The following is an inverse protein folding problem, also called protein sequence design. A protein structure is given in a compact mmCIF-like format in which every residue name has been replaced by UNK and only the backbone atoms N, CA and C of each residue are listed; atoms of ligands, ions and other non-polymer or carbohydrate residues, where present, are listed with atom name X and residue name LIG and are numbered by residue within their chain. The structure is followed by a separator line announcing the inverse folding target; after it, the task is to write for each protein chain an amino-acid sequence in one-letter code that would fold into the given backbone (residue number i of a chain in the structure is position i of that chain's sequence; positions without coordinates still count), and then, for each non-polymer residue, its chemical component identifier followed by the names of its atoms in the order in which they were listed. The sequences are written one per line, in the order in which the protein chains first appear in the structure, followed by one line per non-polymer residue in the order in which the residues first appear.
data_IF_617783170843
#
_entry.id   IF_617783170843
#
_cell.length_a   1.000
_cell.length_b   1.000
_cell.length_c   1.000
_cell.angle_alpha   90.00
_cell.angle_beta   90.00
_cell.angle_gamma   90.00
#
_symmetry.space_group_name_H-M   'P 1'
#
loop_
_entity.id
_entity.type
_entity.pdbx_description
1 polymer ?
#
# COMPACT_ATOMS: atom_id res chain seq x y z
N UNK A 1 39.21 10.49 6.13
CA UNK A 1 38.42 11.69 5.44
C UNK A 1 38.69 13.37 6.29
N UNK A 2 39.05 13.23 7.56
CA UNK A 2 39.77 14.47 7.59
C UNK A 2 41.33 15.03 6.88
N UNK A 3 41.70 14.08 6.23
CA UNK A 3 43.02 14.18 5.79
C UNK A 3 42.57 14.94 3.91
N UNK A 4 41.41 14.75 3.70
CA UNK A 4 41.08 15.32 2.25
C UNK A 4 40.31 16.76 2.24
N UNK A 5 39.95 17.27 3.46
CA UNK A 5 40.07 18.51 3.97
C UNK A 5 41.04 19.63 3.80
N UNK A 6 40.75 20.16 2.73
CA UNK A 6 41.43 21.20 2.38
C UNK A 6 42.63 20.93 0.77
N UNK A 7 42.13 20.21 0.40
CA UNK A 7 42.86 19.48 -1.21
C UNK A 7 41.86 20.48 -1.91
N UNK A 8 42.07 20.24 -3.05
CA UNK A 8 41.18 20.77 -4.28
C UNK A 8 40.52 18.87 -4.97
N UNK A 9 39.24 19.64 -5.04
CA UNK A 9 38.57 17.95 -5.38
C UNK A 9 38.88 17.20 -7.02
N UNK A 10 39.48 17.95 -7.62
CA UNK A 10 40.40 17.72 -8.76
C UNK A 10 41.81 17.12 -8.27
N UNK A 11 42.48 17.56 -7.44
CA UNK A 11 43.38 16.86 -7.00
C UNK A 11 43.12 15.11 -6.65
N UNK A 12 42.23 15.78 -5.53
CA UNK A 12 41.57 14.44 -4.57
C UNK A 12 40.94 13.10 -6.12
N UNK A 13 40.51 13.26 -6.95
CA UNK A 13 39.84 12.45 -8.16
C UNK A 13 41.12 12.15 -8.92
N UNK A 14 42.37 12.94 -9.15
CA UNK A 14 43.17 12.71 -10.29
C UNK A 14 44.18 11.16 -8.72
N UNK A 15 43.92 11.42 -7.85
CA UNK A 15 44.42 10.47 -7.12
C UNK A 15 43.83 9.15 -6.69
N UNK A 16 42.52 9.06 -6.72
CA UNK A 16 41.80 8.49 -6.64
C UNK A 16 41.64 7.59 -8.00
N UNK A 17 41.25 8.11 -8.96
CA UNK A 17 41.53 7.57 -10.10
C UNK A 17 43.12 6.37 -10.14
N UNK A 18 44.12 7.05 -10.05
CA UNK A 18 45.31 6.61 -10.22
C UNK A 18 45.14 5.35 -9.00
N UNK A 19 44.58 5.27 -8.07
CA UNK A 19 44.12 4.30 -7.41
C UNK A 19 43.29 3.31 -7.60
N UNK A 20 42.50 3.71 -8.32
CA UNK A 20 41.58 2.46 -8.26
C UNK A 20 42.29 1.64 -10.12
N UNK A 21 42.66 2.41 -10.78
CA UNK A 21 43.77 1.59 -11.83
C UNK A 21 44.45 0.79 -11.34
N UNK A 22 45.38 0.78 -10.37
CA UNK A 22 45.68 -0.13 -9.65
C UNK A 22 45.51 -1.52 -8.61
N UNK A 23 43.88 -1.50 -8.55
CA UNK A 23 43.32 -2.41 -8.03
C UNK A 23 43.45 -3.87 -8.81
N UNK A 24 43.52 -5.03 -8.22
CA UNK A 24 43.79 -6.05 -9.31
C UNK A 24 42.11 -6.55 -8.85
N UNK A 25 41.64 -6.98 -10.10
CA UNK A 25 40.07 -6.94 -10.62
C UNK A 25 40.09 -8.50 -10.15
N UNK A 26 40.83 -9.45 -9.67
CA UNK A 26 40.55 -10.96 -9.54
C UNK A 26 40.41 -10.54 -7.72
N UNK A 27 41.08 -9.97 -6.83
CA UNK A 27 41.08 -9.60 -5.46
C UNK A 27 39.20 -9.62 -5.00
N UNK A 28 39.49 -10.36 -3.93
CA UNK A 28 37.96 -10.20 -3.34
C UNK A 28 37.28 -8.93 -2.93
N UNK A 29 38.34 -8.00 -2.48
CA UNK A 29 38.26 -6.69 -1.83
C UNK A 29 38.14 -5.51 -3.07
N UNK A 30 38.55 -6.14 -4.26
CA UNK A 30 38.12 -5.05 -5.50
C UNK A 30 37.03 -4.10 -5.77
N UNK A 31 35.06 -4.86 -5.48
CA UNK A 31 33.99 -4.63 -5.33
C UNK A 31 33.82 -3.34 -4.47
N UNK A 32 34.27 -3.86 -2.85
CA UNK A 32 34.56 -2.89 -1.82
C UNK A 32 34.97 -1.81 -1.84
N UNK A 33 36.74 -2.28 -2.21
CA UNK A 33 37.42 -0.72 -3.08
C UNK A 33 36.74 0.12 -3.90
N UNK A 34 36.26 -0.32 -4.59
CA UNK A 34 35.29 0.63 -6.11
C UNK A 34 33.89 1.32 -5.12
N UNK A 35 33.56 0.90 -4.47
CA UNK A 35 32.48 1.56 -3.80
C UNK A 35 32.89 2.12 -2.92
N UNK A 36 34.19 2.41 -2.08
CA UNK A 36 35.13 2.80 -1.28
C UNK A 36 35.18 4.71 -2.31
N UNK A 37 35.40 4.28 -3.29
CA UNK A 37 36.16 4.91 -4.52
C UNK A 37 35.00 5.88 -5.13
N UNK A 38 33.48 5.24 -5.60
CA UNK A 38 32.62 5.98 -5.43
C UNK A 38 31.87 6.73 -4.35
N UNK A 39 31.91 6.23 -3.55
CA UNK A 39 31.36 7.36 -1.93
C UNK A 39 32.85 8.67 -2.01
N UNK A 40 33.64 8.60 -2.19
CA UNK A 40 34.77 9.52 -2.61
C UNK A 40 34.28 10.64 -3.35
N UNK A 41 34.07 10.19 -4.42
CA UNK A 41 33.70 11.05 -5.63
C UNK A 41 32.80 11.52 -5.21
N UNK A 42 31.18 10.95 -4.68
CA UNK A 42 30.25 11.24 -4.08
C UNK A 42 30.37 12.77 -3.45
N UNK A 43 31.33 12.46 -2.04
CA UNK A 43 31.81 13.01 -1.24
C UNK A 43 32.53 14.36 -1.57
N UNK A 44 32.73 14.38 -2.64
CA UNK A 44 33.44 15.74 -3.40
C UNK A 44 32.40 16.30 -4.49
N UNK A 45 31.16 16.12 -4.36
CA UNK A 45 30.25 16.31 -5.34
C UNK A 45 30.00 16.29 -6.99
N UNK A 46 31.47 15.36 -6.97
CA UNK A 46 31.66 14.80 -8.42
C UNK A 46 31.99 13.34 -8.61
N UNK A 47 30.43 13.04 -9.16
CA UNK A 47 30.70 11.35 -9.60
C UNK A 47 31.19 10.99 -10.52
N UNK A 48 31.83 10.26 -10.50
CA UNK A 48 32.31 9.12 -11.52
C UNK A 48 31.45 8.15 -11.99
N UNK A 49 31.34 8.29 -12.74
CA UNK A 49 29.83 7.79 -13.60
C UNK A 49 30.35 6.62 -14.38
N UNK A 50 31.40 6.48 -14.91
CA UNK A 50 32.32 5.17 -15.27
C UNK A 50 32.13 4.11 -14.09
N UNK A 51 32.36 4.97 -13.10
CA UNK A 51 32.54 3.55 -11.40
C UNK A 51 30.97 3.09 -10.94
N UNK A 52 30.46 4.08 -11.26
CA UNK A 52 28.77 4.22 -10.73
C UNK A 52 27.93 2.88 -11.39
N UNK A 53 28.38 3.45 -12.74
CA UNK A 53 27.86 2.23 -14.00
C UNK A 53 28.16 0.99 -13.50
N UNK A 54 29.29 0.67 -13.24
CA UNK A 54 29.97 -0.46 -12.81
C UNK A 54 29.53 -0.96 -11.58
N UNK A 55 29.66 -0.51 -10.90
CA UNK A 55 28.68 -0.93 -9.26
C UNK A 55 27.59 -1.31 -9.48
N UNK A 56 26.90 -0.58 -10.27
CA UNK A 56 25.41 -0.88 -10.56
C UNK A 56 25.18 -2.02 -11.76
N UNK A 57 26.51 -2.86 -12.08
CA UNK A 57 26.06 -3.93 -12.55
C UNK A 57 27.16 -5.06 -11.86
N UNK A 58 27.16 -4.84 -10.46
CA UNK A 58 27.92 -5.60 -9.52
C UNK A 58 27.26 -7.07 -9.27
N UNK A 59 27.84 -7.97 -9.13
CA UNK A 59 27.55 -9.21 -8.86
C UNK A 59 26.67 -9.19 -7.57
N UNK A 60 27.01 -7.98 -6.40
CA UNK A 60 27.08 -8.17 -5.05
C UNK A 60 25.46 -7.05 -5.20
N UNK A 61 24.83 -7.73 -4.68
CA UNK A 61 23.45 -6.36 -4.64
C UNK A 61 23.66 -5.21 -3.59
N UNK A 62 24.35 -5.57 -3.05
CA UNK A 62 24.56 -4.75 -1.68
C UNK A 62 25.49 -3.42 -2.18
N UNK A 63 26.43 -3.57 -3.38
CA UNK A 63 26.98 -2.65 -4.45
C UNK A 63 25.93 -1.93 -5.16
N UNK A 64 25.59 -2.93 -6.00
CA UNK A 64 24.30 -2.25 -6.47
C UNK A 64 23.62 -1.31 -6.12
N UNK A 65 22.86 -1.86 -4.67
CA UNK A 65 21.72 -0.98 -3.96
C UNK A 65 22.78 0.15 -3.63
N UNK A 66 23.94 0.45 -2.76
CA UNK A 66 24.60 1.22 -2.72
C UNK A 66 24.97 2.14 -3.98
N UNK A 67 25.32 2.02 -5.21
CA UNK A 67 25.73 2.57 -6.03
C UNK A 67 23.86 3.59 -6.49
N UNK A 68 23.11 2.48 -6.64
CA UNK A 68 21.66 3.01 -6.82
C UNK A 68 21.17 4.47 -5.94
N UNK A 69 21.73 4.15 -5.01
CA UNK A 69 21.57 5.35 -3.63
C UNK A 69 22.32 6.49 -4.53
N UNK A 70 24.02 6.78 -4.99
CA UNK A 70 24.44 7.46 -5.15
C UNK A 70 23.91 8.04 -6.50
N UNK A 71 23.12 7.07 -7.20
CA UNK A 71 22.81 7.92 -8.66
C UNK A 71 21.82 8.28 -7.50
N UNK A 72 20.59 8.02 -7.03
CA UNK A 72 19.47 9.12 -6.20
C UNK A 72 20.05 10.85 -5.88
N UNK A 73 21.58 10.86 -5.71
CA UNK A 73 21.54 12.21 -5.38
C UNK A 73 22.30 12.61 -5.89
N UNK A 74 23.22 12.15 -6.87
CA UNK A 74 23.71 12.52 -7.98
C UNK A 74 23.49 12.47 -8.86
N UNK A 75 22.20 11.96 -9.54
CA UNK A 75 21.59 11.86 -10.54
C UNK A 75 21.54 12.92 -11.72
N UNK A 76 21.54 14.50 -11.52
CA UNK A 76 22.02 15.68 -11.66
C UNK A 76 23.13 15.73 -12.62
N UNK A 77 24.13 15.07 -12.83
CA UNK A 77 25.28 14.75 -12.88
C UNK A 77 25.65 13.75 -13.92
N UNK A 78 24.47 13.05 -14.24
CA UNK A 78 24.25 11.60 -15.02
C UNK A 78 23.10 11.97 -16.12
N UNK A 79 23.39 11.89 -17.32
CA UNK A 79 22.81 12.06 -18.16
C UNK A 79 21.39 11.15 -18.56
N UNK A 80 21.61 9.30 -17.97
CA UNK A 80 21.03 8.40 -18.32
C UNK A 80 20.72 7.90 -17.06
N UNK A 81 19.95 8.98 -16.02
CA UNK A 81 19.87 8.67 -14.44
C UNK A 81 18.45 7.47 -14.70
N UNK A 82 17.46 8.33 -15.45
CA UNK A 82 15.53 7.75 -15.26
C UNK A 82 15.95 6.39 -15.77
N UNK A 83 16.87 5.71 -16.69
CA UNK A 83 17.38 4.65 -17.15
C UNK A 83 17.97 3.94 -16.65
N UNK A 84 19.04 4.29 -15.98
CA UNK A 84 19.56 3.38 -14.73
C UNK A 84 18.47 3.00 -13.48
N UNK A 85 17.78 4.21 -13.26
CA UNK A 85 16.95 4.10 -12.07
C UNK A 85 16.20 3.19 -12.53
N UNK A 86 15.34 3.11 -13.43
CA UNK A 86 14.47 1.93 -14.33
C UNK A 86 15.12 0.26 -14.10
N UNK A 87 16.40 0.07 -14.68
CA UNK A 87 17.31 -1.15 -14.55
C UNK A 87 17.44 -1.27 -13.11
N UNK A 88 17.61 0.10 -11.91
CA UNK A 88 17.55 -0.59 -10.49
C UNK A 88 16.27 -1.54 -10.46
N UNK A 89 15.16 -0.71 -10.76
CA UNK A 89 13.69 -1.11 -10.40
C UNK A 89 13.31 -2.40 -10.77
N UNK A 90 13.93 -2.81 -11.98
CA UNK A 90 13.65 -4.39 -12.38
C UNK A 90 14.83 -5.32 -11.68
N UNK A 91 15.61 -5.07 -10.57
CA UNK A 91 16.42 -5.46 -10.10
C UNK A 91 16.16 -7.04 -9.09
N UNK A 92 16.28 -7.98 -9.54
CA UNK A 92 16.30 -9.20 -8.80
C UNK A 92 16.19 -9.09 -7.16
N UNK A 93 17.01 -8.64 -6.92
CA UNK A 93 17.22 -8.25 -5.11
C UNK A 93 16.05 -6.65 -4.75
N UNK A 94 14.84 -6.89 -3.64
CA UNK A 94 14.36 -6.17 -3.09
C UNK A 94 14.78 -5.01 -2.89
N UNK A 95 15.86 -4.76 -2.12
CA UNK A 95 17.03 -3.72 -1.62
C UNK A 95 17.38 -3.22 -2.69
N UNK A 96 17.68 -3.14 -3.80
CA UNK A 96 17.89 -2.36 -4.55
C UNK A 96 16.90 -1.81 -5.24
N UNK A 97 15.54 -2.81 -5.90
CA UNK A 97 14.57 -2.29 -6.11
C UNK A 97 14.04 -0.88 -5.11
N UNK A 98 13.99 -0.88 -3.51
CA UNK A 98 13.95 -0.40 -2.60
C UNK A 98 14.50 1.28 -2.86
N UNK A 99 15.73 1.49 -3.39
CA UNK A 99 16.66 2.15 -3.54
C UNK A 99 16.01 3.00 -4.58
N UNK A 100 15.33 2.37 -5.97
CA UNK A 100 14.76 3.02 -6.54
C UNK A 100 13.93 3.72 -6.49
N UNK A 101 12.87 2.94 -6.12
CA UNK A 101 11.44 3.23 -5.45
C UNK A 101 11.46 4.48 -4.66
N UNK A 102 12.38 4.58 -3.56
CA UNK A 102 12.68 5.64 -3.02
C UNK A 102 13.43 6.89 -3.40
N UNK A 103 14.37 6.87 -4.50
CA UNK A 103 14.76 8.01 -5.60
C UNK A 103 13.31 8.01 -6.88
N UNK A 104 12.51 7.41 -7.17
CA UNK A 104 11.28 7.87 -8.00
C UNK A 104 10.93 9.07 -7.35
N UNK A 105 10.49 9.50 -6.03
CA UNK A 105 10.18 10.35 -5.64
C UNK A 105 10.67 11.41 -5.71
N UNK A 106 11.93 11.96 -6.39
CA UNK A 106 12.97 12.61 -6.18
C UNK A 106 13.44 13.32 -7.76
N UNK A 107 12.55 12.41 -8.32
CA UNK A 107 12.22 12.54 -9.88
C UNK A 107 11.36 13.57 -10.61
N UNK A 108 11.44 14.04 -12.05
CA UNK A 108 10.35 14.69 -12.40
C UNK A 108 9.33 13.29 -12.60
N UNK A 109 7.85 13.69 -12.53
CA UNK A 109 6.38 12.73 -12.19
C UNK A 109 6.94 11.90 -13.07
N UNK A 110 6.96 12.05 -14.65
CA UNK A 110 6.63 10.87 -15.19
C UNK A 110 7.64 10.19 -15.20
N UNK A 111 8.88 10.31 -15.23
CA UNK A 111 10.16 9.01 -15.08
C UNK A 111 10.00 8.80 -13.69
N UNK A 112 9.91 9.36 -12.81
CA UNK A 112 9.53 8.85 -11.39
C UNK A 112 8.16 7.47 -11.19
N UNK A 113 7.08 7.63 -11.90
CA UNK A 113 6.26 7.11 -12.33
C UNK A 113 6.59 5.68 -12.83
N UNK A 114 7.14 5.61 -14.24
CA UNK A 114 7.97 4.71 -15.05
C UNK A 114 8.81 4.40 -14.19
N UNK A 115 9.13 4.57 -13.49
CA UNK A 115 10.53 3.65 -12.19
C UNK A 115 9.81 2.69 -11.10
N UNK A 116 8.52 3.21 -10.83
CA UNK A 116 7.66 2.67 -9.78
C UNK A 116 6.36 1.67 -10.94
N UNK A 117 5.94 1.90 -11.76
CA UNK A 117 5.33 0.92 -13.00
C UNK A 117 6.64 -0.46 -13.20
N UNK A 118 7.99 -0.07 -13.12
CA UNK A 118 8.99 -1.87 -13.44
C UNK A 118 8.91 -1.89 -12.28
N UNK A 119 9.09 -0.96 -11.14
CA UNK A 119 9.00 -1.90 -9.77
C UNK A 119 8.00 -2.71 -9.22
N UNK A 120 6.67 -2.17 -9.53
CA UNK A 120 5.66 -3.11 -9.61
C UNK A 120 5.45 -4.19 -10.34
N UNK A 121 6.09 -4.40 -11.80
CA UNK A 121 5.96 -5.78 -11.99
C UNK A 121 6.67 -7.00 -11.42
N UNK A 122 7.32 -6.79 -10.16
CA UNK A 122 7.47 -7.72 -9.04
C UNK A 122 6.97 -7.65 -7.61
N UNK A 123 6.52 -8.56 -7.15
CA UNK A 123 6.46 -8.31 -5.79
C UNK A 123 7.08 -7.41 -4.65
N UNK A 124 6.04 -6.85 -4.47
CA UNK A 124 6.65 -5.79 -3.28
C UNK A 124 6.10 -6.09 -1.40
N UNK A 125 7.37 -6.53 -1.09
CA UNK A 125 7.70 -6.90 0.43
C UNK A 125 6.45 -5.91 1.31
N UNK A 126 6.30 -6.12 2.59
CA UNK A 126 6.12 -5.45 3.79
C UNK A 126 6.88 -4.07 3.80
N UNK A 127 8.52 -4.41 3.26
CA UNK A 127 9.00 -3.16 3.53
C UNK A 127 9.20 -2.38 2.29
N UNK A 128 8.89 -3.00 1.16
CA UNK A 128 9.03 -2.21 0.06
C UNK A 128 7.53 -1.38 -0.29
N UNK A 129 6.31 -1.87 0.25
CA UNK A 129 5.27 -1.74 -0.51
C UNK A 129 4.69 0.05 0.47
N UNK A 130 5.30 0.10 2.15
CA UNK A 130 4.89 1.73 2.13
C UNK A 130 5.63 2.54 1.52
N UNK A 131 7.03 2.51 1.14
CA UNK A 131 7.69 2.97 0.44
C UNK A 131 7.06 3.61 -1.02
N UNK A 132 6.94 2.39 -1.53
CA UNK A 132 5.99 2.49 -2.84
C UNK A 132 4.64 3.49 -2.99
N UNK A 133 3.24 2.86 -2.04
CA UNK A 133 2.78 3.92 -1.57
C UNK A 133 3.06 5.42 -1.22
N UNK A 134 4.19 6.23 -0.77
CA UNK A 134 4.36 7.29 -0.37
C UNK A 134 4.89 8.12 -1.86
N UNK A 135 6.28 6.78 -2.55
CA UNK A 135 6.42 7.94 -3.93
C UNK A 135 5.24 7.89 -5.03
N UNK A 136 4.44 7.09 -4.63
CA UNK A 136 3.45 6.95 -5.70
C UNK A 136 2.47 8.52 -5.38
N UNK A 137 2.12 8.52 -4.17
CA UNK A 137 1.28 9.27 -3.54
C UNK A 137 2.08 10.52 -3.78
N UNK A 138 3.44 10.95 -3.43
CA UNK A 138 3.57 11.98 -4.15
C UNK A 138 3.79 12.55 -5.16
N UNK A 139 4.19 11.65 -5.97
CA UNK A 139 4.10 12.17 -7.54
C UNK A 139 2.90 12.14 -8.01
N UNK A 140 1.90 11.73 -7.73
CA UNK A 140 0.12 11.91 -8.20
C UNK A 140 -0.18 12.84 -7.62
N UNK A 141 0.19 13.25 -6.56
CA UNK A 141 -0.46 14.18 -5.59
C UNK A 141 -1.69 14.03 -4.73
N UNK A 142 -1.84 12.43 -4.96
CA UNK A 142 -3.01 11.74 -4.02
C UNK A 142 -2.32 10.24 -3.90
N UNK A 143 -3.24 9.75 -3.11
CA UNK A 143 -3.14 8.01 -2.46
C UNK A 143 -3.39 7.26 -3.86
N UNK A 144 -2.58 5.77 -4.00
CA UNK A 144 -3.50 5.17 -4.88
C UNK A 144 -4.99 4.29 -4.10
N UNK A 145 -5.14 4.85 -2.98
CA UNK A 145 -6.49 4.21 -2.51
C UNK A 145 -7.84 5.30 -2.93
N UNK A 146 -7.08 6.81 -2.81
CA UNK A 146 -8.09 7.74 -3.24
C UNK A 146 -8.02 7.39 -4.87
N UNK A 147 -7.48 7.45 -5.74
CA UNK A 147 -7.46 7.30 -6.99
C UNK A 147 -8.68 5.47 -7.72
N UNK A 148 -7.92 4.42 -6.67
CA UNK A 148 -9.19 3.56 -6.86
C UNK A 148 -10.68 3.91 -6.16
N UNK A 149 -10.80 4.91 -5.23
CA UNK A 149 -12.19 5.22 -4.99
C UNK A 149 -12.91 5.95 -5.81
N UNK A 150 -11.95 7.02 -6.30
CA UNK A 150 -12.40 7.61 -7.69
C UNK A 150 -12.73 6.99 -9.02
N UNK A 151 -12.01 5.91 -9.06
CA UNK A 151 -12.34 4.86 -10.66
C UNK A 151 -14.20 4.39 -9.88
N UNK A 152 -13.83 3.65 -8.49
CA UNK A 152 -15.12 3.15 -8.09
C UNK A 152 -16.59 4.51 -8.41
N UNK A 153 -15.96 5.30 -8.26
CA UNK A 153 -17.02 6.37 -8.30
C UNK A 153 -17.70 6.87 -9.79
N UNK A 154 -16.47 6.54 -10.63
CA UNK A 154 -16.86 6.66 -11.96
C UNK A 154 -17.78 5.79 -12.43
N UNK A 155 -17.26 4.15 -12.01
CA UNK A 155 -18.03 2.99 -12.38
C UNK A 155 -19.34 2.83 -12.13
N UNK A 156 -19.93 3.41 -10.94
CA UNK A 156 -20.96 3.30 -10.66
C UNK A 156 -21.79 4.63 -11.29
N UNK A 157 -23.28 3.84 -11.26
CA UNK A 157 -24.27 4.65 -11.95
C UNK A 157 -25.02 5.25 -10.81
N UNK A 158 -25.90 6.11 -11.42
CA UNK A 158 -27.25 6.70 -11.26
C UNK A 158 -27.37 6.77 -9.49
N UNK A 159 -28.15 6.18 -8.66
CA UNK A 159 -28.39 6.36 -6.83
C UNK A 159 -27.23 5.06 -6.35
N UNK A 160 -26.61 3.95 -7.34
CA UNK A 160 -25.59 3.48 -6.40
C UNK A 160 -24.45 4.22 -6.17
N UNK A 161 -24.21 5.24 -7.17
CA UNK A 161 -22.99 6.33 -6.98
C UNK A 161 -23.07 7.57 -5.48
N UNK A 162 -24.82 7.80 -5.66
CA UNK A 162 -25.26 8.65 -4.68
C UNK A 162 -24.41 8.15 -3.33
N UNK A 163 -25.46 6.64 -3.03
CA UNK A 163 -25.08 5.85 -2.10
C UNK A 163 -23.78 5.31 -2.01
N UNK A 164 -23.14 4.94 -2.70
CA UNK A 164 -21.41 5.41 -2.15
C UNK A 164 -21.01 5.98 -1.71
N UNK A 165 -21.16 7.47 -2.49
CA UNK A 165 -20.68 9.11 -1.66
C UNK A 165 -20.84 8.73 -0.03
N UNK A 166 -22.18 8.92 -0.15
CA UNK A 166 -22.99 9.04 1.04
C UNK A 166 -22.35 8.00 2.04
N UNK A 167 -22.71 7.08 1.67
CA UNK A 167 -21.79 5.67 2.26
C UNK A 167 -20.45 6.05 3.42
N UNK A 168 -19.17 6.21 2.20
CA UNK A 168 -18.15 6.85 2.97
C UNK A 168 -18.08 8.19 3.41
N UNK A 169 -18.95 9.23 3.69
CA UNK A 169 -19.51 9.69 4.87
C UNK A 169 -19.75 9.49 6.46
N UNK A 170 -20.58 8.08 5.91
CA UNK A 170 -21.13 7.54 6.98
C UNK A 170 -20.17 6.48 7.62
N UNK A 171 -19.51 6.01 7.00
CA UNK A 171 -18.08 5.12 7.64
C UNK A 171 -16.84 5.59 8.26
N UNK A 172 -16.70 7.12 7.72
CA UNK A 172 -16.12 7.79 8.54
C UNK A 172 -16.15 8.43 10.03
N UNK A 173 -17.88 8.25 9.84
CA UNK A 173 -17.92 9.52 11.21
C UNK A 173 -17.29 8.63 12.17
N UNK A 174 -17.18 9.56 13.32
CA UNK A 174 -16.36 9.08 15.02
C UNK A 174 -17.50 8.56 15.39
N UNK A 175 -16.76 6.85 16.09
CA UNK A 175 -17.72 5.85 16.44
C UNK A 175 -18.55 5.23 16.16
N UNK A 176 -18.61 5.26 14.55
CA UNK A 176 -18.93 4.28 13.79
C UNK A 176 -18.32 3.11 13.07
N UNK A 177 -18.33 3.26 11.69
CA UNK A 177 -17.37 2.01 10.95
C UNK A 177 -15.62 1.84 11.16
N UNK A 178 -15.49 2.59 10.98
CA UNK A 178 -13.94 3.12 10.92
C UNK A 178 -13.22 2.97 12.13
N UNK A 179 -13.89 3.19 13.51
CA UNK A 179 -13.39 3.26 14.81
C UNK A 179 -12.66 1.67 14.78
N UNK A 180 -13.73 0.72 14.57
CA UNK A 180 -13.49 -0.61 14.49
C UNK A 180 -12.54 -1.35 13.12
N UNK A 181 -13.40 -1.19 12.44
CA UNK A 181 -12.46 -1.61 10.61
C UNK A 181 -11.65 -1.00 10.68
N UNK A 182 -10.78 0.00 10.83
CA UNK A 182 -9.81 1.11 10.53
C UNK A 182 -10.78 1.53 8.68
N UNK A 183 -9.76 2.79 8.65
CA UNK A 183 -10.01 3.43 7.31
C UNK A 183 -9.77 2.38 6.15
N UNK A 184 -8.99 1.53 6.03
CA UNK A 184 -8.72 0.93 4.85
C UNK A 184 -9.36 -0.76 4.96
N UNK A 185 -10.57 -0.76 6.11
CA UNK A 185 -11.35 -2.39 6.01
C UNK A 185 -10.63 -3.28 6.76
N UNK A 186 -9.36 -2.93 6.82
CA UNK A 186 -8.46 -4.24 7.62
C UNK A 186 -8.60 -4.53 8.82
N UNK A 187 -9.41 -4.15 9.18
CA UNK A 187 -10.01 -4.19 11.08
C UNK A 187 -9.06 -3.90 12.15
N UNK A 188 -8.22 -4.30 13.25
CA UNK A 188 -7.66 -4.06 13.99
C UNK A 188 -7.79 -5.52 15.08
N UNK A 189 -6.66 -6.41 14.30
CA UNK A 189 -6.37 -8.06 14.74
C UNK A 189 -6.44 -7.92 16.14
N UNK A 190 -5.43 -7.18 16.79
CA UNK A 190 -4.91 -7.12 18.27
C UNK A 190 -6.34 -6.71 19.12
N UNK A 191 -7.12 -5.99 19.22
CA UNK A 191 -8.55 -5.61 19.71
C UNK A 191 -9.30 -6.58 19.11
N UNK A 192 -9.32 -7.48 18.31
CA UNK A 192 -10.39 -8.85 18.35
C UNK A 192 -11.42 -8.14 16.80
N UNK A 193 -11.10 -6.64 16.17
CA UNK A 193 -12.11 -6.08 15.12
C UNK A 193 -11.84 -6.99 13.62
N UNK A 194 -12.35 -7.88 13.34
CA UNK A 194 -12.33 -8.37 11.79
C UNK A 194 -11.88 -7.31 10.78
N UNK A 195 -11.61 -7.89 9.50
CA UNK A 195 -11.19 -6.99 8.62
C UNK A 195 -12.52 -7.06 7.49
N UNK A 196 -13.04 -5.97 6.92
CA UNK A 196 -13.97 -5.85 5.98
C UNK A 196 -13.64 -6.30 4.50
N UNK A 197 -12.54 -5.81 4.45
CA UNK A 197 -11.84 -6.41 3.25
C UNK A 197 -11.46 -7.85 2.37
N UNK A 198 -12.23 -7.99 1.26
CA UNK A 198 -12.34 -9.49 0.86
C UNK A 198 -12.83 -10.64 1.39
N UNK A 199 -14.04 -10.19 2.55
CA UNK A 199 -14.46 -11.51 3.36
C UNK A 199 -16.04 -11.77 2.81
N UNK A 200 -16.35 -12.64 2.74
CA UNK A 200 -17.93 -13.44 2.70
C UNK A 200 -18.52 -12.73 3.67
N UNK A 201 -18.38 -12.35 4.75
CA UNK A 201 -19.38 -11.59 5.18
C UNK A 201 -20.11 -10.37 4.64
N UNK A 202 -19.03 -9.77 4.38
CA UNK A 202 -19.15 -8.45 3.44
C UNK A 202 -20.07 -8.59 1.91
N UNK A 203 -19.15 -9.37 1.02
CA UNK A 203 -19.77 -9.84 -0.24
C UNK A 203 -20.34 -11.00 -0.38
N UNK A 204 -20.95 -11.91 0.19
CA UNK A 204 -22.03 -12.17 -0.25
C UNK A 204 -23.69 -12.12 -0.16
N UNK A 205 -24.39 -13.17 0.89
CA UNK A 205 -25.79 -12.40 0.95
C UNK A 205 -26.07 -11.14 1.91
N UNK A 206 -26.73 -10.12 1.02
CA UNK A 206 -26.79 -9.09 1.83
C UNK A 206 -27.88 -8.85 2.63
N UNK A 207 -28.45 -9.64 3.10
CA UNK A 207 -30.12 -10.12 3.93
C UNK A 207 -28.75 -10.08 5.28
N UNK A 208 -27.78 -11.54 5.21
CA UNK A 208 -27.33 -11.43 6.22
C UNK A 208 -26.51 -10.54 6.71
N UNK A 209 -25.59 -9.39 5.87
CA UNK A 209 -24.87 -8.59 6.33
C UNK A 209 -25.82 -7.36 6.37
N UNK A 210 -27.56 -6.95 6.17
CA UNK A 210 -28.13 -5.96 7.07
C UNK A 210 -28.86 -6.19 7.82
N UNK A 211 -29.29 -7.53 8.33
CA UNK A 211 -29.11 -8.23 9.78
C UNK A 211 -27.84 -8.33 10.88
N UNK A 212 -26.65 -8.51 10.53
CA UNK A 212 -25.63 -7.98 11.74
C UNK A 212 -26.01 -6.62 11.71
N UNK A 213 -25.91 -5.55 10.65
CA UNK A 213 -25.67 -4.62 10.94
C UNK A 213 -26.61 -3.23 11.55
N UNK A 214 -28.25 -4.09 11.49
CA UNK A 214 -29.26 -3.10 12.14
C UNK A 214 -29.37 -3.59 13.60
N UNK A 215 -28.71 -5.04 13.64
CA UNK A 215 -28.95 -5.86 15.59
C UNK A 215 -27.85 -5.76 16.27
N UNK A 216 -26.59 -5.64 15.56
CA UNK A 216 -25.04 -6.18 15.96
C UNK A 216 -25.03 -7.46 15.43
N UNK A 217 -23.81 -7.88 15.88
CA UNK A 217 -23.18 -9.20 16.15
C UNK A 217 -22.41 -9.65 17.68
N UNK A 218 -23.11 -10.75 18.27
CA UNK A 218 -22.39 -11.11 19.39
C UNK A 218 -21.27 -12.78 19.28
N UNK A 219 -20.60 -12.84 19.94
CA UNK A 219 -20.02 -14.37 19.82
C UNK A 219 -18.59 -14.67 18.61
N UNK A 220 -18.31 -15.31 18.89
CA UNK A 220 -17.00 -15.67 17.84
C UNK A 220 -17.14 -15.97 16.85
N UNK A 221 -16.70 -15.15 16.07
CA UNK A 221 -16.63 -15.55 14.42
C UNK A 221 -15.53 -15.70 13.84
N UNK A 222 -15.58 -16.38 12.74
CA UNK A 222 -14.52 -16.92 11.84
C UNK A 222 -14.45 -15.99 10.43
N UNK A 223 -13.83 -15.42 10.18
CA UNK A 223 -12.85 -14.41 9.05
C UNK A 223 -12.08 -14.21 8.60
N UNK A 224 -12.06 -14.96 6.94
CA UNK A 224 -11.45 -15.46 6.48
C UNK A 224 -10.76 -16.78 6.95
N UNK A 225 -9.16 -16.78 7.12
CA UNK A 225 -9.02 -18.10 8.16
C UNK A 225 -8.53 -18.05 9.43
N UNK A 226 -9.60 -16.90 10.18
CA UNK A 226 -8.92 -16.32 11.64
C UNK A 226 -10.41 -16.22 12.36
N UNK A 227 -10.18 -17.01 13.48
CA UNK A 227 -10.95 -16.74 14.33
C UNK A 227 -11.10 -15.32 15.24
N UNK A 228 -11.82 -14.84 15.84
CA UNK A 228 -12.57 -14.07 16.23
C UNK A 228 -13.40 -14.12 17.27
N UNK A 229 -12.83 -13.94 18.82
CA UNK A 229 -13.26 -14.41 20.18
C UNK A 229 -14.64 -13.63 20.85
N UNK A 230 -15.33 -12.63 19.37
CA UNK A 230 -16.34 -11.72 19.75
C UNK A 230 -16.52 -10.98 21.39
N UNK A 231 -15.71 -11.20 22.26
CA UNK A 231 -15.75 -10.45 23.09
C UNK A 231 -16.23 -8.64 23.19
N UNK A 232 -15.88 -8.16 22.14
CA UNK A 232 -16.63 -7.20 21.92
C UNK A 232 -17.69 -6.64 21.06
N UNK A 233 -19.38 -6.69 21.17
CA UNK A 233 -20.00 -7.21 20.26
C UNK A 233 -19.97 -6.12 19.58
N UNK A 234 -19.95 -6.28 18.11
CA UNK A 234 -20.57 -5.40 16.96
C UNK A 234 -21.98 -4.23 17.33
N UNK A 235 -21.81 -2.94 17.06
CA UNK A 235 -22.89 -2.07 17.60
C UNK A 235 -24.10 -2.20 16.58
N UNK A 236 -25.66 -2.29 17.30
CA UNK A 236 -26.36 -2.24 16.30
C UNK A 236 -26.69 -0.76 15.82
N UNK A 237 -26.70 -0.44 14.77
CA UNK A 237 -26.75 0.54 13.99
C UNK A 237 -28.49 0.82 13.63
N UNK A 238 -29.38 0.44 13.73
CA UNK A 238 -30.74 -0.11 13.34
C UNK A 238 -31.22 1.01 13.78
N UNK A 239 -31.21 1.80 15.59
CA UNK A 239 -31.66 2.62 15.82
C UNK A 239 -30.83 4.37 15.89
N UNK A 240 -29.59 3.96 15.22
CA UNK A 240 -28.86 5.46 14.72
C UNK A 240 -28.90 5.61 13.45
N UNK A 241 -29.15 5.50 12.55
CA UNK A 241 -28.99 4.88 10.93
C UNK A 241 -30.30 4.35 10.23
N UNK A 242 -31.13 5.41 9.57
CA UNK A 242 -32.26 5.20 8.93
C UNK A 242 -31.97 3.77 7.32
N UNK A 243 -32.90 3.89 6.41
CA UNK A 243 -32.59 2.68 5.68
C UNK A 243 -31.89 3.23 5.11
N UNK A 244 -32.15 4.47 4.41
CA UNK A 244 -30.93 5.19 3.20
C UNK A 244 -29.07 4.99 3.52
N UNK A 245 -29.29 5.38 5.24
CA UNK A 245 -27.85 5.77 5.60
C UNK A 245 -27.07 3.94 5.84
N UNK A 246 -27.85 3.11 6.14
CA UNK A 246 -27.89 1.16 6.30
C UNK A 246 -27.43 1.14 4.57
N UNK A 247 -28.41 1.58 4.12
CA UNK A 247 -27.94 1.07 2.35
C UNK A 247 -26.77 1.83 1.77
N UNK A 248 -26.77 2.97 2.20
CA UNK A 248 -25.34 4.03 1.69
C UNK A 248 -24.07 3.08 2.28
N UNK A 249 -24.43 3.11 3.88
CA UNK A 249 -22.53 2.54 4.14
C UNK A 249 -22.37 1.12 3.64
N UNK A 250 -23.34 0.19 3.57
CA UNK A 250 -23.35 -1.38 2.97
C UNK A 250 -22.67 -1.11 1.37
N UNK A 251 -23.50 -0.09 0.94
CA UNK A 251 -22.89 0.22 -0.56
C UNK A 251 -21.24 0.85 -0.68
N UNK A 252 -20.32 1.23 -0.07
CA UNK A 252 -19.62 1.84 0.72
C UNK A 252 -18.72 0.66 0.80
N UNK A 253 -18.93 -0.34 1.99
CA UNK A 253 -18.25 -1.60 2.37
C UNK A 253 -18.38 -2.59 1.17
N UNK A 254 -19.14 -2.84 0.59
CA UNK A 254 -19.30 -3.86 -0.71
C UNK A 254 -18.81 -3.34 -1.68
N UNK A 255 -18.08 -1.94 -2.13
CA UNK A 255 -17.30 -2.16 -3.35
C UNK A 255 -16.16 -0.94 -2.76
N UNK A 256 -15.46 -0.99 -1.56
CA UNK A 256 -14.22 -0.53 -0.87
C UNK A 256 -13.31 -1.69 -0.39
N UNK A 257 -12.23 -1.60 -0.50
CA UNK A 257 -11.07 -2.45 0.22
C UNK A 257 -10.86 -3.36 -0.88
N UNK A 258 -11.08 -3.36 -2.09
CA UNK A 258 -11.27 -4.49 -3.26
C UNK A 258 -12.46 -5.74 -2.99
N UNK A 259 -12.99 -5.13 -2.13
CA UNK A 259 -14.70 -5.39 -2.50
C UNK A 259 -15.23 -5.28 -3.88
N UNK A 260 -16.30 -6.03 -4.36
CA UNK A 260 -16.71 -6.39 -5.17
C UNK A 260 -18.07 -6.64 -5.69
N UNK A 261 -18.86 -6.24 -4.87
CA UNK A 261 -20.19 -6.78 -4.57
C UNK A 261 -21.34 -5.85 -4.92
N UNK A 262 -22.76 -6.30 -5.09
CA UNK A 262 -23.41 -4.99 -5.95
C UNK A 262 -23.75 -4.44 -4.99
N UNK A 263 -24.86 -2.83 -5.05
CA UNK A 263 -24.97 -2.06 -3.88
C UNK A 263 -26.69 -2.81 -3.05
N UNK A 264 -26.48 -1.92 -1.94
CA UNK A 264 -27.58 -2.66 -1.35
C UNK A 264 -28.60 -1.66 -1.39
N UNK A 265 -29.87 -1.96 -1.84
CA UNK A 265 -30.91 -1.11 -1.73
C UNK A 265 -31.82 -0.11 -0.02
N UNK A 266 -31.91 0.98 -0.59
CA UNK A 266 -32.87 1.47 0.99
C UNK A 266 -34.28 0.37 0.96
N UNK A 267 -34.68 -0.12 0.23
CA UNK A 267 -35.73 -0.54 -0.40
C UNK A 267 -35.81 -2.36 0.06
N UNK A 268 -34.49 -3.19 0.35
CA UNK A 268 -34.04 -4.06 0.64
C UNK A 268 -33.72 -3.94 2.53
N UNK A 269 -33.19 -2.76 2.59
CA UNK A 269 -32.82 -2.34 4.25
C UNK A 269 -33.95 -2.38 4.77
N UNK A 270 -35.52 -1.79 4.44
CA UNK A 270 -36.88 -1.45 4.86
C UNK A 270 -37.67 -3.02 5.51
N UNK A 271 -36.86 -3.81 4.20
CA UNK A 271 -37.69 -5.24 3.87
C UNK A 271 -36.85 -5.91 5.57
N UNK A 272 -35.96 -5.66 5.87
CA UNK A 272 -35.00 -6.98 6.13
C UNK A 272 -35.55 -6.06 8.26
N UNK A 273 -35.54 -4.87 7.95
CA UNK A 273 -35.84 -4.22 9.31
C UNK A 273 -37.00 -4.71 9.84
N UNK A 274 -38.12 -4.58 8.84
CA UNK A 274 -39.25 -4.81 9.43
C UNK A 274 -39.39 -5.97 9.15
N UNK A 275 -39.07 -7.47 9.13
CA UNK A 275 -38.70 -8.49 9.37
C UNK A 275 -38.20 -8.98 10.73
N UNK A 276 -37.17 -8.11 11.10
CA UNK A 276 -36.02 -7.98 12.38
C UNK A 276 -36.40 -7.24 13.21
N UNK A 277 -37.86 -6.60 12.98
CA UNK A 277 -38.77 -5.71 14.32
C UNK A 277 -38.64 -6.50 15.60
N UNK A 278 -39.41 -7.46 15.77
CA UNK A 278 -39.05 -8.17 16.81
C UNK A 278 -38.14 -9.09 17.37
N UNK A 279 -37.12 -8.97 16.56
CA UNK A 279 -35.52 -9.53 17.75
C UNK A 279 -34.52 -8.46 18.53
N UNK A 280 -34.62 -9.28 20.04
CA UNK A 280 -34.25 -8.32 20.77
C UNK A 280 -32.73 -9.26 20.78
N UNK A 281 -31.79 -8.27 20.83
CA UNK A 281 -30.11 -8.24 21.33
C UNK A 281 -29.66 -8.41 20.09
N UNK A 282 -28.88 -8.81 20.06
CA UNK A 282 -27.41 -9.14 19.03
C UNK A 282 -27.95 -10.46 18.40
N UNK A 283 -27.54 -10.39 17.16
CA UNK A 283 -27.31 -12.07 16.43
C UNK A 283 -26.17 -12.46 16.93
N UNK A 284 -25.97 -13.90 16.90
CA UNK A 284 -25.06 -14.79 16.29
C UNK A 284 -24.73 -15.52 15.64
N UNK A 285 -22.97 -15.23 15.24
CA UNK A 285 -22.99 -15.99 13.76
C UNK A 285 -23.62 -17.12 13.91
N UNK A 286 -23.83 -17.93 14.36
CA UNK A 286 -24.66 -19.56 14.36
C UNK A 286 -26.05 -18.93 13.58
N UNK A 287 -26.98 -18.45 14.43
CA UNK A 287 -28.18 -17.72 14.02
C UNK A 287 -27.73 -17.16 12.14
N UNK A 288 -27.43 -16.30 11.95
CA UNK A 288 -27.12 -15.68 10.72
C UNK A 288 -26.53 -16.65 9.92
N UNK A 289 -25.65 -17.92 9.95
CA UNK A 289 -25.35 -18.73 9.12
C UNK A 289 -26.22 -19.88 8.74
N UNK A 290 -27.35 -19.95 9.66
CA UNK A 290 -28.54 -21.12 9.97
C UNK A 290 -29.46 -20.10 8.92
N UNK A 291 -29.70 -18.95 9.05
CA UNK A 291 -30.63 -18.32 7.84
C UNK A 291 -30.12 -17.99 6.61
N UNK A 292 -28.85 -17.64 6.69
CA UNK A 292 -28.14 -17.09 5.38
C UNK A 292 -26.73 -18.11 5.25
N UNK A 293 -26.37 -19.52 4.72
CA UNK A 293 -25.32 -20.25 4.70
C UNK A 293 -24.09 -19.57 3.83
N UNK A 294 -22.51 -19.46 4.52
CA UNK A 294 -21.97 -18.85 3.27
C UNK A 294 -21.67 -19.63 2.29
N UNK A 295 -21.95 -18.78 1.02
CA UNK A 295 -21.53 -19.70 -0.37
C UNK A 295 -20.09 -20.54 -0.54
N UNK A 296 -20.42 -21.33 -1.20
CA UNK A 296 -19.22 -22.43 -1.37
C UNK A 296 -18.61 -23.47 -0.10
N UNK A 297 -19.55 -23.80 0.58
CA UNK A 297 -18.93 -24.53 1.67
C UNK A 297 -20.21 -25.52 1.67
#
# INVERSE_FOLDING_TARGET
SSELRGRSGAEVMSHLWNWVDRLAKDDPTYEPYLLEALWVSWGLNRIDVSLLKELLQSEDFRARAAATRVLRYGGHQVADQAELMREAAADEHGRVRLEAIVAASWMDKEEGLAVLEVASQKPLDDWMLPSYETAFAHLNGRSREEQKAEEIVTSLEGKDRELYIAGKEIYAREGYCMTCHQADGGGLSASQFPPLAGTKWVQGDEERLIKLTLNGLYGPIKVLDREYGGQVPMTPFGGMLNDEEIAAVLTYVRNSFGNQAPAVSPEKVKEVRAVTAEKTGFYTPEELLEEHPMEGE
#
